data_IF_019510188974
#
_entry.id   IF_019510188974
#
_cell.length_a   1.000
_cell.length_b   1.000
_cell.length_c   1.000
_cell.angle_alpha   90.00
_cell.angle_beta   90.00
_cell.angle_gamma   90.00
#
_symmetry.space_group_name_H-M   'P 1'
#
loop_
_entity.id
_entity.type
_entity.pdbx_description
1 polymer ?
#
# COMPACT_ATOMS: atom_id res chain seq x y z
N UNK A 1 0.54 -43.75 10.30
CA UNK A 1 0.68 -42.62 10.92
C UNK A 1 -0.19 -42.10 11.45
N UNK A 2 -0.31 -42.31 12.97
CA UNK A 2 -1.06 -41.22 13.46
C UNK A 2 -1.11 -39.97 13.30
N UNK A 3 -2.48 -39.91 12.89
CA UNK A 3 -3.02 -38.19 12.64
C UNK A 3 -2.98 -37.82 13.71
N UNK A 4 -2.27 -36.45 13.52
CA UNK A 4 -2.63 -35.00 14.63
C UNK A 4 -3.80 -34.51 13.97
N UNK A 5 -4.43 -35.03 15.03
CA UNK A 5 -6.09 -34.04 14.80
C UNK A 5 -5.87 -33.02 15.48
N UNK A 6 -7.13 -31.77 15.29
CA UNK A 6 -7.26 -30.56 15.85
C UNK A 6 -8.17 -30.52 16.65
N UNK A 7 -8.91 -30.16 18.02
CA UNK A 7 -9.34 -29.48 18.66
C UNK A 7 -9.66 -28.22 18.62
N UNK A 8 -10.59 -27.36 17.97
CA UNK A 8 -11.14 -26.04 18.39
C UNK A 8 -12.13 -25.50 18.79
N UNK A 9 -12.14 -23.94 19.58
CA UNK A 9 -13.04 -23.44 20.13
C UNK A 9 -13.26 -21.78 19.74
N UNK A 10 -14.93 -22.09 19.41
CA UNK A 10 -15.31 -20.82 18.78
C UNK A 10 -15.86 -19.74 19.65
N UNK A 11 -15.51 -18.51 19.72
CA UNK A 11 -16.01 -17.59 20.10
C UNK A 11 -16.38 -16.53 19.29
N UNK A 12 -18.02 -16.43 19.41
CA UNK A 12 -18.94 -15.16 19.03
C UNK A 12 -18.96 -13.88 19.32
N UNK A 13 -18.15 -12.78 18.86
CA UNK A 13 -18.28 -11.52 19.70
C UNK A 13 -19.04 -10.74 18.66
N UNK A 14 -20.56 -10.37 19.03
CA UNK A 14 -21.44 -9.48 18.36
C UNK A 14 -20.75 -8.04 17.95
N UNK A 15 -19.42 -7.49 18.59
CA UNK A 15 -19.13 -6.60 18.18
C UNK A 15 -18.21 -6.65 16.58
N UNK A 16 -17.72 -8.14 16.32
CA UNK A 16 -16.52 -8.20 15.17
C UNK A 16 -17.84 -8.54 14.15
N UNK A 17 -16.53 -7.88 12.60
CA UNK A 17 -17.99 -8.54 11.81
C UNK A 17 -17.95 -10.28 11.66
N UNK A 18 -19.22 -10.34 10.88
CA UNK A 18 -19.82 -11.90 10.59
C UNK A 18 -19.23 -12.54 9.75
N UNK A 19 -17.69 -12.03 9.35
CA UNK A 19 -17.14 -12.46 8.11
C UNK A 19 -15.75 -13.41 8.92
N UNK A 20 -15.62 -13.03 10.24
CA UNK A 20 -14.69 -13.82 11.56
C UNK A 20 -15.02 -14.14 12.83
N UNK A 21 -14.19 -14.94 13.39
CA UNK A 21 -14.40 -15.20 14.42
C UNK A 21 -13.52 -15.49 15.20
N UNK A 22 -13.31 -15.08 16.77
CA UNK A 22 -12.61 -15.40 17.43
C UNK A 22 -12.54 -16.81 18.19
N UNK A 23 -11.00 -17.53 18.67
CA UNK A 23 -11.15 -18.70 18.84
C UNK A 23 -9.61 -19.13 19.35
N UNK A 24 -9.89 -20.75 19.56
CA UNK A 24 -8.56 -21.40 20.60
C UNK A 24 -8.26 -22.62 19.51
N UNK A 25 -7.15 -23.24 19.40
CA UNK A 25 -6.98 -23.94 18.89
C UNK A 25 -5.93 -25.30 19.80
N UNK A 26 -6.79 -26.17 19.88
CA UNK A 26 -5.86 -27.54 20.67
C UNK A 26 -5.36 -28.38 19.85
N UNK A 27 -4.08 -29.08 19.91
CA UNK A 27 -3.22 -30.07 19.36
C UNK A 27 -3.53 -31.44 20.02
N UNK A 28 -4.73 -32.66 19.52
CA UNK A 28 -5.12 -33.65 20.08
C UNK A 28 -4.53 -34.16 21.11
N UNK A 29 -2.95 -34.44 21.01
CA UNK A 29 -2.03 -35.57 21.88
C UNK A 29 -1.94 -34.77 23.09
N UNK A 30 -1.94 -33.53 23.48
CA UNK A 30 -1.94 -32.83 24.71
C UNK A 30 -2.88 -32.65 25.43
N UNK A 31 -4.01 -31.77 24.86
CA UNK A 31 -5.15 -31.13 25.37
C UNK A 31 -4.98 -29.33 25.71
N UNK A 32 -3.96 -28.96 25.67
CA UNK A 32 -3.16 -27.94 25.48
C UNK A 32 -3.74 -27.12 24.23
N UNK A 33 -3.95 -26.06 24.88
CA UNK A 33 -3.83 -24.79 24.42
C UNK A 33 -2.67 -24.47 23.58
N UNK A 34 -2.61 -24.25 22.55
CA UNK A 34 -1.26 -24.36 21.50
C UNK A 34 -1.79 -22.61 20.50
N UNK A 35 -2.94 -22.26 20.19
CA UNK A 35 -2.66 -21.06 19.66
C UNK A 35 -4.21 -20.03 19.79
N UNK A 36 -4.15 -18.75 20.16
CA UNK A 36 -5.15 -17.80 19.85
C UNK A 36 -4.93 -18.17 18.09
N UNK A 37 -6.02 -18.39 17.71
CA UNK A 37 -6.67 -18.15 16.29
C UNK A 37 -7.72 -17.26 15.67
N UNK A 38 -7.89 -16.92 14.55
CA UNK A 38 -9.34 -16.45 14.20
C UNK A 38 -9.47 -17.27 12.92
N UNK A 39 -10.85 -17.33 13.36
CA UNK A 39 -11.60 -18.45 12.01
C UNK A 39 -12.15 -17.22 10.74
N UNK A 40 -12.19 -17.20 9.84
CA UNK A 40 -12.64 -16.43 8.73
C UNK A 40 -13.15 -17.26 8.23
N UNK A 41 -14.89 -16.75 7.94
CA UNK A 41 -15.67 -17.68 6.88
C UNK A 41 -15.81 -17.79 5.78
N UNK A 42 -15.70 -18.94 5.05
CA UNK A 42 -15.89 -18.84 3.67
C UNK A 42 -17.23 -19.16 3.02
N UNK A 43 -17.33 -18.14 2.33
CA UNK A 43 -18.85 -17.67 1.39
C UNK A 43 -18.66 -18.18 0.08
N UNK A 44 -20.13 -18.80 -0.24
CA UNK A 44 -20.13 -19.40 -1.52
C UNK A 44 -20.63 -20.88 -1.65
N UNK A 45 -21.31 -20.82 -3.05
CA UNK A 45 -21.62 -22.40 -3.50
C UNK A 45 -20.12 -23.39 -3.30
N UNK A 46 -20.49 -25.30 -2.60
CA UNK A 46 -19.11 -25.50 -2.75
C UNK A 46 -18.21 -24.82 -1.85
N UNK A 47 -18.96 -24.56 -0.73
CA UNK A 47 -17.66 -23.76 0.63
C UNK A 47 -17.00 -24.45 0.85
N UNK A 48 -17.18 -26.48 1.00
CA UNK A 48 -16.02 -27.04 1.84
C UNK A 48 -15.07 -26.91 0.56
N UNK A 49 -14.98 -27.08 -0.76
CA UNK A 49 -14.40 -27.37 -1.65
C UNK A 49 -13.23 -25.83 -2.01
N UNK A 50 -13.95 -24.85 -1.77
CA UNK A 50 -12.93 -23.21 -1.73
C UNK A 50 -12.61 -23.21 -0.93
N UNK A 51 -12.99 -23.92 0.66
CA UNK A 51 -11.85 -23.70 1.84
C UNK A 51 -11.20 -24.19 1.89
N UNK A 52 -10.63 -25.53 1.20
CA UNK A 52 -9.89 -26.67 0.73
C UNK A 52 -8.78 -26.03 0.01
N UNK A 53 -9.08 -25.13 -1.21
CA UNK A 53 -7.81 -24.89 -2.06
C UNK A 53 -7.48 -23.50 -2.03
N UNK A 54 -8.49 -22.55 -0.72
CA UNK A 54 -7.63 -21.45 -0.38
C UNK A 54 -6.67 -21.92 0.42
N UNK A 55 -7.06 -22.63 1.29
CA UNK A 55 -6.11 -22.92 2.48
C UNK A 55 -4.49 -23.42 1.53
N UNK A 56 -4.46 -24.37 0.49
CA UNK A 56 -3.79 -24.86 0.14
C UNK A 56 -3.00 -23.62 -0.35
N UNK A 57 -3.59 -22.95 -1.19
CA UNK A 57 -3.02 -21.80 -2.35
C UNK A 57 -2.31 -20.68 -1.11
N UNK A 58 -2.62 -20.81 -0.54
CA UNK A 58 -2.49 -19.46 0.85
C UNK A 58 -1.30 -19.82 1.60
N UNK A 59 -1.64 -21.33 1.68
CA UNK A 59 -0.07 -22.10 2.50
C UNK A 59 1.33 -22.01 1.57
N UNK A 60 0.71 -22.50 0.27
CA UNK A 60 2.11 -22.05 -0.45
C UNK A 60 2.54 -20.59 -0.72
N UNK A 61 1.76 -19.76 -0.41
CA UNK A 61 2.38 -18.55 -0.79
C UNK A 61 2.16 -17.85 0.28
N UNK A 62 2.91 -18.53 1.80
CA UNK A 62 3.12 -18.16 3.01
C UNK A 62 4.23 -17.37 2.98
N UNK A 63 4.45 -16.00 3.34
CA UNK A 63 5.49 -15.11 3.81
C UNK A 63 5.74 -14.28 4.96
N UNK A 64 5.86 -13.02 4.50
CA UNK A 64 5.86 -12.21 5.73
C UNK A 64 4.50 -11.21 5.64
N UNK A 65 4.04 -11.11 4.11
CA UNK A 65 2.94 -10.44 4.18
C UNK A 65 1.57 -11.62 3.83
N UNK A 66 1.54 -12.67 3.46
CA UNK A 66 0.59 -13.19 3.26
C UNK A 66 0.62 -14.02 5.13
N UNK A 67 -0.56 -14.09 5.83
CA UNK A 67 -0.76 -14.80 6.92
C UNK A 67 -0.79 -16.05 6.41
N UNK A 68 -0.15 -16.97 7.52
CA UNK A 68 -0.44 -18.44 7.15
C UNK A 68 -1.63 -18.79 8.12
N UNK A 69 -2.21 -19.72 7.28
CA UNK A 69 -3.53 -20.72 7.83
C UNK A 69 -2.50 -21.58 8.31
N UNK A 70 -3.48 -22.17 9.64
CA UNK A 70 -2.83 -23.10 10.13
C UNK A 70 -4.17 -24.39 9.76
N UNK A 71 -5.61 -24.25 9.45
CA UNK A 71 -6.25 -25.73 8.78
C UNK A 71 -7.39 -24.65 7.92
N UNK A 72 -8.45 -26.02 7.09
CA UNK A 72 -9.73 -25.11 7.10
C UNK A 72 -10.76 -26.12 7.80
N UNK A 73 -11.76 -25.60 8.32
CA UNK A 73 -12.78 -26.60 8.75
C UNK A 73 -14.19 -26.27 8.97
N UNK A 74 -15.00 -27.61 9.36
CA UNK A 74 -16.49 -26.93 9.32
C UNK A 74 -16.42 -27.05 10.95
N UNK A 75 -17.16 -25.45 10.61
CA UNK A 75 -17.51 -25.23 12.41
C UNK A 75 -19.07 -24.73 12.47
N UNK A 76 -19.40 -25.74 13.49
CA UNK A 76 -20.44 -25.80 13.71
C UNK A 76 -20.86 -25.98 15.56
N UNK A 77 -21.52 -25.01 15.92
CA UNK A 77 -22.04 -24.98 17.21
C UNK A 77 -23.26 -24.93 17.38
N UNK A 78 -23.64 -26.05 18.44
CA UNK A 78 -25.05 -26.24 19.28
C UNK A 78 -25.60 -25.18 19.78
N UNK A 79 -24.87 -24.99 20.79
CA UNK A 79 -24.80 -24.92 22.11
C UNK A 79 -24.87 -23.05 22.40
N UNK A 80 -24.94 -22.32 21.12
CA UNK A 80 -25.48 -20.93 21.42
C UNK A 80 -26.13 -20.53 21.59
N UNK A 81 -26.85 -21.01 23.06
CA UNK A 81 -28.08 -20.36 23.71
C UNK A 81 -28.94 -18.88 23.31
N UNK A 82 -27.70 -18.44 23.26
CA UNK A 82 -28.16 -16.59 23.13
C UNK A 82 -28.42 -16.42 21.39
N UNK A 83 -27.79 -17.25 20.27
CA UNK A 83 -28.09 -16.83 18.92
C UNK A 83 -29.43 -17.08 18.32
N UNK A 84 -29.73 -16.69 17.37
CA UNK A 84 -31.18 -17.26 17.04
C UNK A 84 -31.13 -18.25 15.92
N UNK A 85 -32.20 -19.14 16.29
CA UNK A 85 -32.13 -21.12 15.70
C UNK A 85 -31.98 -20.61 14.25
N UNK A 86 -32.01 -19.39 13.32
CA UNK A 86 -32.05 -19.47 12.09
C UNK A 86 -30.61 -18.63 11.70
N UNK A 87 -29.81 -18.45 12.77
CA UNK A 87 -28.52 -18.08 12.68
C UNK A 87 -27.30 -18.97 11.97
N UNK A 88 -26.44 -18.48 11.04
CA UNK A 88 -26.01 -19.27 10.05
C UNK A 88 -24.63 -20.46 10.92
N UNK A 89 -24.24 -20.27 12.08
CA UNK A 89 -23.58 -20.41 12.72
C UNK A 89 -24.12 -21.95 13.39
N UNK A 90 -25.47 -22.20 13.37
CA UNK A 90 -25.91 -23.10 13.89
C UNK A 90 -25.79 -24.13 12.82
N UNK A 91 -25.84 -23.80 11.41
CA UNK A 91 -26.52 -24.20 10.23
C UNK A 91 -25.04 -25.20 10.32
N UNK A 92 -23.71 -24.21 10.54
CA UNK A 92 -22.62 -24.97 10.33
C UNK A 92 -22.27 -23.93 8.84
N UNK A 93 -20.76 -23.78 9.15
CA UNK A 93 -20.08 -22.93 8.27
C UNK A 93 -18.62 -23.48 7.85
N UNK A 94 -18.26 -23.25 6.59
CA UNK A 94 -16.87 -23.41 6.34
C UNK A 94 -15.49 -22.43 6.72
N UNK A 95 -14.76 -22.39 7.45
CA UNK A 95 -13.56 -21.64 8.21
C UNK A 95 -12.35 -21.61 7.87
N UNK A 96 -11.84 -20.75 7.14
CA UNK A 96 -10.16 -20.94 7.50
C UNK A 96 -9.09 -20.44 8.64
N UNK A 97 -9.01 -21.10 9.52
CA UNK A 97 -8.29 -20.99 11.03
C UNK A 97 -6.85 -20.06 10.50
N UNK A 98 -6.75 -18.82 11.01
CA UNK A 98 -5.13 -18.05 10.79
C UNK A 98 -4.72 -18.15 12.19
N UNK A 99 -3.30 -17.48 12.51
CA UNK A 99 -3.37 -16.81 13.45
C UNK A 99 -3.70 -16.03 14.18
N UNK A 100 -4.43 -15.45 15.48
CA UNK A 100 -4.58 -14.15 15.75
C UNK A 100 -4.45 -13.00 15.12
N UNK A 101 -5.25 -11.99 14.48
CA UNK A 101 -5.20 -10.94 14.01
C UNK A 101 -6.13 -10.05 14.84
N UNK A 102 -5.66 -8.67 14.60
CA UNK A 102 -6.76 -7.48 15.93
C UNK A 102 -7.73 -7.15 15.15
N UNK A 103 -8.04 -6.82 13.78
CA UNK A 103 -8.76 -5.80 12.82
C UNK A 103 -8.58 -7.05 11.33
N UNK A 104 -9.79 -6.63 10.88
CA UNK A 104 -9.97 -7.02 9.18
C UNK A 104 -9.74 -5.38 9.13
N UNK A 105 -9.08 -5.07 7.92
CA UNK A 105 -9.03 -3.45 7.15
C UNK A 105 -10.76 -3.23 7.14
N UNK A 106 -11.63 -4.07 6.68
CA UNK A 106 -13.00 -3.79 6.89
C UNK A 106 -13.53 -2.86 8.09
N UNK A 107 -13.28 -3.40 8.99
CA UNK A 107 -13.93 -3.14 10.73
C UNK A 107 -12.60 -2.13 11.13
N UNK A 108 -11.23 -2.49 10.90
CA UNK A 108 -10.26 -0.95 11.13
C UNK A 108 -10.59 0.17 10.96
N UNK A 109 -11.05 0.22 9.39
CA UNK A 109 -11.88 1.27 8.38
C UNK A 109 -12.90 2.24 9.32
N UNK A 110 -13.69 1.27 9.99
CA UNK A 110 -15.13 2.31 10.39
C UNK A 110 -14.58 2.44 12.02
N UNK A 111 -13.55 1.87 12.58
CA UNK A 111 -12.88 2.00 13.91
C UNK A 111 -12.75 3.62 13.72
N UNK A 112 -11.65 3.55 12.67
CA UNK A 112 -10.61 4.59 12.61
C UNK A 112 -11.33 5.92 11.80
N UNK A 113 -12.55 5.99 11.37
CA UNK A 113 -13.38 6.57 10.82
C UNK A 113 -13.65 7.99 12.00
N UNK A 114 -13.04 9.10 11.72
CA UNK A 114 -13.38 10.56 12.45
C UNK A 114 -15.07 10.50 12.81
N UNK A 115 -15.77 10.31 14.22
CA UNK A 115 -16.84 10.08 14.68
C UNK A 115 -17.38 11.81 14.71
N UNK A 116 -18.69 12.09 14.35
CA UNK A 116 -19.49 13.53 14.50
C UNK A 116 -19.22 13.93 16.22
N UNK A 117 -18.76 14.87 16.22
CA UNK A 117 -18.54 15.62 17.26
C UNK A 117 -19.39 15.53 18.87
N UNK A 118 -18.70 14.99 19.72
CA UNK A 118 -19.33 14.62 20.98
C UNK A 118 -19.27 13.54 21.40
N UNK A 119 -18.52 12.62 20.22
CA UNK A 119 -18.03 11.27 20.99
C UNK A 119 -16.83 11.03 21.17
N UNK A 120 -15.69 10.29 22.83
CA UNK A 120 -14.58 10.56 22.78
C UNK A 120 -14.11 9.33 21.49
N UNK A 121 -13.24 10.04 21.00
CA UNK A 121 -12.39 9.03 19.49
C UNK A 121 -11.33 8.24 20.67
N UNK A 122 -11.19 7.50 20.47
CA UNK A 122 -10.22 6.17 20.19
C UNK A 122 -8.49 6.30 19.34
N UNK A 123 -8.15 7.00 19.96
CA UNK A 123 -6.58 7.65 19.23
C UNK A 123 -5.81 6.64 19.08
N UNK A 124 -5.64 5.16 19.89
CA UNK A 124 -4.86 4.46 19.84
C UNK A 124 -5.32 3.29 19.29
N UNK A 125 -6.19 3.32 18.48
CA UNK A 125 -6.40 2.68 16.99
C UNK A 125 -6.39 3.30 15.66
N UNK A 126 -6.14 4.66 15.70
CA UNK A 126 -5.91 5.02 14.22
C UNK A 126 -4.17 5.22 14.15
N UNK A 127 -4.29 4.72 13.19
CA UNK A 127 -2.82 3.98 12.51
C UNK A 127 -2.70 5.91 12.16
N UNK A 128 -2.12 7.03 12.29
CA UNK A 128 -2.02 8.34 11.36
C UNK A 128 -1.76 7.83 9.94
N UNK A 129 -2.47 8.64 9.10
CA UNK A 129 -2.01 8.44 7.68
C UNK A 129 -0.88 9.28 8.13
N UNK A 130 -1.06 10.77 8.12
CA UNK A 130 0.14 11.97 8.02
C UNK A 130 0.25 12.47 9.45
N UNK A 131 1.82 12.07 9.45
CA UNK A 131 2.47 12.94 11.09
C UNK A 131 1.92 14.10 11.17
N UNK A 132 2.24 14.45 12.28
CA UNK A 132 1.61 15.91 12.55
C UNK A 132 2.33 16.86 11.97
N UNK A 133 3.36 16.69 11.19
CA UNK A 133 3.83 18.00 9.80
C UNK A 133 3.52 18.02 8.59
N UNK A 134 2.22 17.22 8.53
CA UNK A 134 1.63 16.88 7.38
C UNK A 134 2.20 15.59 6.49
N UNK A 135 3.02 15.43 7.21
CA UNK A 135 3.48 13.77 6.30
C UNK A 135 3.26 12.89 5.98
N UNK A 136 2.81 12.14 5.17
CA UNK A 136 2.78 10.28 5.26
C UNK A 136 3.17 9.89 6.69
N UNK A 137 2.79 9.09 6.84
CA UNK A 137 3.00 7.88 8.21
C UNK A 137 4.18 7.17 7.19
N UNK A 138 5.46 6.96 7.47
CA UNK A 138 6.10 5.84 7.41
C UNK A 138 5.53 4.50 7.11
N UNK A 139 4.71 4.62 8.03
CA UNK A 139 4.17 2.97 7.87
C UNK A 139 3.51 2.79 6.67
N UNK A 140 2.53 3.18 6.10
CA UNK A 140 1.83 3.34 4.74
C UNK A 140 2.53 3.37 3.89
N UNK A 141 3.39 3.88 3.55
CA UNK A 141 4.56 3.90 2.57
C UNK A 141 5.36 2.51 2.44
N UNK A 142 5.63 1.79 3.60
CA UNK A 142 5.70 0.43 3.88
C UNK A 142 5.25 -0.59 3.33
N UNK A 143 3.94 -0.51 4.51
CA UNK A 143 2.65 -1.15 3.91
C UNK A 143 2.65 -1.40 2.43
N UNK A 144 2.30 0.07 1.68
CA UNK A 144 2.22 0.01 0.48
C UNK A 144 3.47 -0.97 -0.36
N UNK A 145 4.28 -0.80 -0.12
CA UNK A 145 6.04 -1.42 -0.64
C UNK A 145 5.66 -3.00 -0.80
N UNK A 146 5.42 -3.27 0.51
CA UNK A 146 5.50 -4.79 1.41
C UNK A 146 4.28 -5.71 0.50
N UNK A 147 3.01 -5.25 0.54
CA UNK A 147 2.09 -5.18 -0.05
C UNK A 147 2.26 -6.26 -1.82
N UNK A 148 2.80 -4.84 -2.45
CA UNK A 148 2.92 -5.08 -3.88
C UNK A 148 4.41 -6.26 -3.60
N UNK A 149 5.32 -6.35 -3.29
CA UNK A 149 5.90 -6.99 -3.19
C UNK A 149 5.86 -8.54 -2.86
N UNK A 150 4.76 -8.65 -1.43
CA UNK A 150 4.01 -9.72 -1.62
C UNK A 150 3.65 -10.57 -2.08
N UNK A 151 2.67 -9.48 -3.14
CA UNK A 151 2.24 -10.10 -4.48
C UNK A 151 3.13 -10.81 -5.42
N UNK A 152 3.94 -9.92 -5.92
CA UNK A 152 4.64 -10.46 -6.85
C UNK A 152 5.14 -11.77 -6.08
N UNK A 153 5.53 -12.01 -5.07
CA UNK A 153 5.86 -13.17 -4.10
C UNK A 153 4.81 -14.62 -4.75
N UNK A 154 3.47 -14.22 -4.29
CA UNK A 154 2.27 -15.05 -4.65
C UNK A 154 2.60 -15.24 -6.49
N UNK A 155 2.70 -14.10 -6.92
CA UNK A 155 2.74 -14.89 -8.24
C UNK A 155 4.02 -15.38 -9.18
N UNK A 156 5.46 -15.23 -8.43
CA UNK A 156 6.30 -16.42 -8.57
C UNK A 156 6.01 -17.65 -8.16
N UNK A 157 4.78 -17.98 -7.32
CA UNK A 157 4.51 -19.62 -6.89
C UNK A 157 3.43 -19.84 -7.87
N UNK A 158 3.26 -19.63 -8.78
CA UNK A 158 2.28 -19.43 -9.87
C UNK A 158 0.83 -19.55 -9.51
N UNK A 159 0.53 -18.69 -8.61
CA UNK A 159 -0.68 -17.98 -8.04
C UNK A 159 -0.65 -16.76 -8.65
N UNK A 160 -2.39 -15.77 -7.99
CA UNK A 160 -2.65 -14.62 -7.87
C UNK A 160 -3.82 -14.46 -7.12
N UNK A 161 -4.11 -13.76 -6.17
CA UNK A 161 -5.24 -13.66 -5.49
C UNK A 161 -6.26 -13.71 -6.08
N UNK A 162 -6.69 -12.57 -6.98
CA UNK A 162 -8.09 -12.58 -7.70
C UNK A 162 -9.00 -11.33 -6.32
N UNK A 163 -8.91 -11.17 -5.32
CA UNK A 163 -9.94 -10.58 -4.69
C UNK A 163 -9.24 -8.94 -3.70
N UNK A 164 -8.70 -8.89 -4.08
CA UNK A 164 -7.66 -7.69 -3.17
C UNK A 164 -8.43 -6.64 -3.22
N UNK A 165 -9.66 -6.54 -3.76
CA UNK A 165 -10.01 -5.45 -3.50
C UNK A 165 -11.30 -5.64 -2.64
N UNK A 166 -11.34 -6.62 -2.00
CA UNK A 166 -12.26 -6.95 -0.57
C UNK A 166 -11.34 -6.21 0.83
N UNK A 167 -11.86 -5.87 1.22
CA UNK A 167 -10.81 -5.23 2.83
C UNK A 167 -10.92 -6.16 3.66
N UNK A 168 -11.48 -7.05 3.20
CA UNK A 168 -11.79 -8.33 4.36
C UNK A 168 -10.67 -9.33 3.84
N UNK A 169 -10.24 -8.86 3.12
CA UNK A 169 -8.58 -9.88 3.01
C UNK A 169 -7.17 -9.31 2.91
N UNK A 170 -7.64 -8.47 3.90
CA UNK A 170 -6.27 -7.66 4.64
C UNK A 170 -7.03 -7.54 5.78
N UNK A 171 -5.89 -7.94 6.79
CA UNK A 171 -5.49 -7.94 8.49
C UNK A 171 -4.51 -7.25 8.81
N UNK A 172 -5.05 -6.26 10.18
CA UNK A 172 -3.39 -6.41 11.08
C UNK A 172 -2.98 -7.22 11.62
N UNK A 173 -1.73 -7.23 12.06
CA UNK A 173 -1.13 -8.12 13.19
C UNK A 173 -0.22 -7.55 13.62
N UNK A 174 0.49 -7.05 14.53
CA UNK A 174 0.95 -6.23 15.79
C UNK A 174 1.29 -4.93 14.61
N UNK A 175 0.75 -3.92 14.15
CA UNK A 175 1.07 -2.69 13.33
C UNK A 175 1.43 -3.28 12.00
N UNK A 176 1.12 -4.47 11.47
CA UNK A 176 1.57 -4.91 9.90
C UNK A 176 0.29 -5.22 9.14
N UNK A 177 0.03 -4.73 7.71
CA UNK A 177 -0.92 -5.03 7.36
C UNK A 177 -0.23 -6.61 5.84
N UNK A 178 -1.23 -6.93 6.61
CA UNK A 178 -1.33 -8.65 5.84
C UNK A 178 -2.54 -8.69 5.18
N UNK A 179 -2.48 -10.08 3.84
CA UNK A 179 -2.87 -10.66 3.23
C UNK A 179 -3.53 -12.21 3.52
N UNK A 180 -4.78 -12.54 3.08
CA UNK A 180 -5.27 -13.72 3.52
C UNK A 180 -6.11 -13.97 2.50
N UNK A 181 -6.49 -15.56 2.19
CA UNK A 181 -7.05 -16.01 1.18
C UNK A 181 -7.01 -16.03 0.00
N UNK A 182 -5.84 -16.45 -0.55
CA UNK A 182 -5.18 -16.30 -2.17
C UNK A 182 -6.13 -17.26 -3.00
N UNK A 183 -6.69 -16.96 -3.64
CA UNK A 183 -8.03 -18.00 -4.53
C UNK A 183 -7.62 -17.93 -5.40
N UNK A 184 -6.47 -17.59 -6.20
CA UNK A 184 -6.41 -17.80 -7.82
C UNK A 184 -5.50 -18.89 -7.88
N UNK A 185 -5.04 -19.35 -9.18
CA UNK A 185 -3.70 -20.61 -9.82
C UNK A 185 -3.85 -19.85 -11.16
N UNK A 186 -2.94 -19.50 -11.78
CA UNK A 186 -2.39 -19.02 -12.97
C UNK A 186 -2.58 -20.03 -13.45
N UNK A 187 -2.14 -21.64 -13.52
CA UNK A 187 -2.25 -22.43 -14.26
C UNK A 187 -3.89 -23.12 -14.89
N UNK A 188 -4.52 -22.67 -14.04
CA UNK A 188 -6.34 -22.55 -14.44
C UNK A 188 -6.28 -20.89 -15.58
N UNK A 189 -5.16 -20.27 -16.23
CA UNK A 189 -5.86 -19.64 -17.13
C UNK A 189 -5.21 -19.89 -18.58
N UNK A 190 -5.74 -19.48 -19.43
CA UNK A 190 -5.73 -20.03 -20.49
C UNK A 190 -4.38 -19.84 -21.61
N UNK A 191 -3.70 -18.05 -21.19
CA UNK A 191 -2.82 -17.90 -22.16
C UNK A 191 -2.40 -16.90 -21.19
N UNK A 192 -1.12 -16.91 -21.40
CA UNK A 192 0.13 -15.86 -20.69
C UNK A 192 -0.78 -13.89 -20.99
N UNK A 193 -1.19 -13.94 -21.68
CA UNK A 193 -2.29 -12.63 -21.60
C UNK A 193 -2.92 -12.38 -20.57
N UNK A 194 -3.95 -13.37 -20.21
CA UNK A 194 -4.75 -13.62 -19.44
C UNK A 194 -4.08 -13.46 -17.76
N UNK A 195 -2.80 -13.92 -17.84
CA UNK A 195 -1.96 -14.57 -17.05
C UNK A 195 -1.56 -13.38 -16.31
N UNK A 196 -0.96 -12.20 -17.04
CA UNK A 196 -0.46 -11.12 -17.10
C UNK A 196 -1.27 -10.22 -16.61
N UNK A 197 -2.76 -10.31 -17.23
CA UNK A 197 -3.73 -9.36 -16.49
C UNK A 197 -4.47 -9.51 -14.95
N UNK A 198 -4.44 -10.61 -15.03
CA UNK A 198 -4.29 -10.82 -13.35
C UNK A 198 -3.37 -10.67 -12.55
N UNK A 199 -2.48 -10.76 -12.71
CA UNK A 199 -1.38 -10.65 -11.59
C UNK A 199 -1.07 -8.84 -11.96
N UNK A 200 -1.05 -8.41 -13.14
CA UNK A 200 -0.97 -6.35 -12.71
C UNK A 200 -2.89 -6.21 -12.13
N UNK A 201 -3.69 -6.84 -12.34
CA UNK A 201 -4.61 -6.45 -11.95
C UNK A 201 -5.18 -6.41 -9.94
N UNK A 202 -4.17 -7.21 -9.92
CA UNK A 202 -3.85 -7.44 -8.22
C UNK A 202 -3.02 -6.52 -7.66
N UNK A 203 -1.88 -6.21 -8.12
CA UNK A 203 -1.26 -4.63 -7.71
C UNK A 203 -2.58 -3.43 -7.95
N UNK A 204 -3.24 -3.23 -9.00
CA UNK A 204 -4.13 -2.33 -9.06
C UNK A 204 -4.94 -2.67 -8.16
N UNK A 205 -5.82 -3.61 -7.66
CA UNK A 205 -6.88 -4.27 -6.68
C UNK A 205 -6.71 -3.64 -5.57
N UNK A 206 -4.99 -3.82 -4.87
CA UNK A 206 -4.59 -3.48 -3.53
C UNK A 206 -4.36 -1.78 -3.47
N UNK A 207 -3.91 -1.13 -4.86
CA UNK A 207 -3.83 0.60 -4.92
C UNK A 207 -5.32 1.36 -4.61
N UNK A 208 -6.06 0.16 -5.36
CA UNK A 208 -7.55 0.98 -4.94
C UNK A 208 -8.11 0.64 -4.30
N UNK A 209 -7.92 -0.28 -2.86
CA UNK A 209 -8.78 -0.61 -1.97
C UNK A 209 -7.77 0.28 -0.96
N UNK A 210 -6.52 1.00 -0.90
CA UNK A 210 -6.26 1.89 -0.03
C UNK A 210 -6.67 3.27 -0.08
N UNK A 211 -6.73 3.73 -1.95
CA UNK A 211 -7.09 4.95 -2.21
C UNK A 211 -8.65 4.87 -1.39
N UNK A 212 -9.50 3.97 -1.23
CA UNK A 212 -11.02 4.39 -1.09
C UNK A 212 -11.00 4.09 0.86
N UNK A 213 -9.99 3.24 1.42
CA UNK A 213 -9.94 3.76 2.85
C UNK A 213 -8.83 4.94 2.97
N UNK A 214 -8.49 5.87 2.57
CA UNK A 214 -7.92 6.79 2.91
C UNK A 214 -8.97 7.60 2.49
N UNK A 215 -9.43 7.83 1.73
CA UNK A 215 -10.87 8.73 1.12
C UNK A 215 -12.03 8.80 2.40
N UNK A 216 -11.79 7.71 2.81
CA UNK A 216 -13.42 6.93 3.72
C UNK A 216 -12.87 7.62 5.44
N UNK A 217 -11.33 8.08 5.09
CA UNK A 217 -10.45 8.95 6.69
C UNK A 217 -10.63 10.23 6.54
N UNK A 218 -10.86 10.96 5.67
CA UNK A 218 -11.62 11.91 5.21
C UNK A 218 -10.23 12.98 4.60
N UNK A 219 -8.98 12.14 4.43
CA UNK A 219 -8.63 12.47 2.98
C UNK A 219 -8.83 12.92 1.49
N UNK A 220 -8.45 14.53 1.25
CA UNK A 220 -9.07 14.85 -0.16
C UNK A 220 -7.59 14.25 -1.16
N UNK A 221 -8.32 14.33 -2.33
CA UNK A 221 -6.63 13.93 -2.71
C UNK A 221 -5.79 15.19 -3.31
N UNK A 222 -6.20 16.45 -2.97
CA UNK A 222 -5.27 17.42 -3.37
C UNK A 222 -4.32 17.27 -1.63
N UNK A 223 -4.70 16.08 -0.56
CA UNK A 223 -3.86 16.78 0.47
C UNK A 223 -2.52 15.81 -0.19
N UNK A 224 -2.51 14.79 -0.72
CA UNK A 224 -1.35 13.96 -0.92
C UNK A 224 -1.01 14.00 -2.38
N UNK A 225 -0.40 14.66 -3.21
CA UNK A 225 -0.56 14.63 -4.28
C UNK A 225 0.72 13.45 -5.06
N UNK A 226 1.51 12.91 -3.89
CA UNK A 226 2.35 11.84 -4.69
C UNK A 226 1.76 10.71 -4.47
N UNK A 227 1.18 10.01 -3.40
CA UNK A 227 0.34 9.18 -3.67
C UNK A 227 -0.51 8.97 -4.31
N UNK A 228 -1.24 10.29 -5.17
CA UNK A 228 -2.41 10.51 -5.94
C UNK A 228 -2.08 9.69 -6.97
N UNK A 229 -0.54 10.75 -7.71
CA UNK A 229 0.30 10.32 -8.75
C UNK A 229 0.28 9.20 -9.09
N UNK A 230 0.76 8.17 -7.99
CA UNK A 230 1.51 6.98 -7.81
C UNK A 230 0.25 5.97 -8.11
N UNK A 231 -0.72 6.46 -7.62
CA UNK A 231 -2.08 5.46 -7.77
C UNK A 231 -2.58 5.67 -9.33
N UNK A 232 -3.02 6.81 -9.46
CA UNK A 232 -3.22 7.48 -10.80
C UNK A 232 -2.17 6.58 -12.33
N UNK A 233 -0.90 6.29 -11.86
CA UNK A 233 0.40 6.09 -12.42
C UNK A 233 0.37 4.62 -12.46
N UNK A 234 -0.26 3.93 -11.64
CA UNK A 234 -0.45 2.24 -11.63
C UNK A 234 -1.54 1.91 -12.37
N UNK A 235 -2.96 2.57 -11.93
CA UNK A 235 -4.01 2.83 -13.03
C UNK A 235 -4.21 2.26 -14.50
N UNK A 236 -3.22 3.84 -14.48
CA UNK A 236 -3.03 4.09 -16.17
C UNK A 236 -1.65 3.06 -17.12
N UNK A 237 -0.81 2.77 -16.05
CA UNK A 237 0.23 1.82 -16.48
C UNK A 237 -0.23 0.43 -16.89
N UNK A 238 -1.42 -0.14 -16.11
CA UNK A 238 -2.09 -1.53 -16.27
C UNK A 238 -2.51 -1.59 -17.24
N UNK A 239 -3.36 -1.02 -18.00
CA UNK A 239 -3.60 -0.61 -19.31
C UNK A 239 -3.30 -0.71 -20.48
N UNK A 240 -1.71 -0.15 -20.60
CA UNK A 240 -0.89 -0.08 -21.13
C UNK A 240 -0.55 -2.06 -21.77
N UNK A 241 0.02 -2.18 -23.23
CA UNK A 241 0.51 -3.43 -23.49
C UNK A 241 1.70 -3.57 -23.22
N UNK A 242 2.51 -3.20 -21.55
CA UNK A 242 3.57 -3.47 -21.52
C UNK A 242 3.44 -5.32 -20.28
N UNK A 243 4.55 -5.56 -20.84
CA UNK A 243 4.60 -7.07 -20.30
C UNK A 243 4.93 -6.96 -18.34
N UNK A 244 4.53 -8.39 -17.93
CA UNK A 244 4.51 -8.35 -16.65
C UNK A 244 5.58 -7.66 -15.85
N UNK A 245 6.99 -8.22 -15.98
CA UNK A 245 8.28 -7.59 -15.39
C UNK A 245 8.32 -6.44 -16.17
N UNK A 246 8.03 -5.49 -16.68
CA UNK A 246 8.22 -4.38 -17.29
C UNK A 246 7.23 -3.44 -16.26
N UNK A 247 5.83 -3.79 -15.92
CA UNK A 247 5.19 -2.89 -15.52
C UNK A 247 5.63 -3.13 -13.93
N UNK A 248 5.70 -4.25 -13.39
CA UNK A 248 6.63 -4.73 -11.84
C UNK A 248 7.71 -3.67 -11.72
N UNK A 249 8.82 -3.32 -12.82
CA UNK A 249 9.76 -2.59 -12.48
C UNK A 249 9.50 -1.11 -12.33
N UNK A 250 8.57 -0.74 -13.37
CA UNK A 250 8.38 0.41 -13.38
C UNK A 250 7.14 0.96 -12.53
N UNK A 251 6.19 0.00 -11.77
CA UNK A 251 5.91 0.35 -10.68
C UNK A 251 6.69 0.25 -9.23
N UNK A 252 7.70 -0.42 -8.84
CA UNK A 252 8.27 -0.16 -7.56
C UNK A 252 9.44 0.55 -8.05
N UNK A 253 10.00 0.85 -9.04
CA UNK A 253 11.01 2.21 -9.49
C UNK A 253 10.06 3.48 -9.70
N UNK A 254 8.64 3.46 -9.13
CA UNK A 254 8.02 4.88 -8.89
C UNK A 254 8.57 5.63 -7.89
N UNK A 255 9.04 6.67 -8.10
CA UNK A 255 9.15 7.35 -6.92
C UNK A 255 8.69 7.72 -5.31
N UNK A 256 7.44 7.91 -5.35
CA UNK A 256 6.34 7.00 -4.01
C UNK A 256 6.90 6.09 -3.61
N UNK A 257 7.71 4.97 -4.22
CA UNK A 257 8.03 3.73 -3.21
C UNK A 257 9.93 4.13 -3.02
N UNK A 258 10.50 5.18 -3.34
CA UNK A 258 11.86 4.79 -3.51
C UNK A 258 12.59 6.17 -1.95
N UNK A 259 13.73 5.42 -1.49
CA UNK A 259 14.00 6.34 -0.27
C UNK A 259 14.62 7.69 -1.16
N UNK A 260 15.00 8.64 -0.14
CA UNK A 260 15.33 10.01 0.23
C UNK A 260 16.27 10.26 -1.29
N UNK A 261 17.21 9.41 -0.70
CA UNK A 261 18.29 9.36 -1.62
C UNK A 261 18.66 9.17 -3.30
N UNK A 262 16.79 7.92 -3.37
CA UNK A 262 16.86 7.57 -5.08
C UNK A 262 15.81 8.66 -5.64
N UNK A 263 15.14 8.88 -4.27
CA UNK A 263 13.96 10.33 -5.47
C UNK A 263 15.00 10.67 -5.47
N UNK A 264 16.28 11.47 -4.72
CA UNK A 264 16.60 12.86 -5.16
C UNK A 264 17.81 12.67 -6.43
N UNK A 265 18.23 11.20 -6.43
CA UNK A 265 19.03 10.65 -7.55
C UNK A 265 18.08 11.01 -8.75
N UNK A 266 16.96 10.39 -9.24
CA UNK A 266 16.20 10.41 -10.16
C UNK A 266 16.15 11.68 -10.75
N UNK A 267 15.86 13.04 -9.49
CA UNK A 267 16.27 14.66 -11.00
C UNK A 267 17.92 14.36 -11.21
N UNK A 268 18.83 13.74 -10.78
CA UNK A 268 19.78 14.13 -11.61
C UNK A 268 20.12 12.80 -12.70
N UNK A 269 19.41 12.07 -12.93
CA UNK A 269 19.05 10.64 -13.49
C UNK A 269 18.23 11.35 -14.79
N UNK A 270 16.97 12.11 -14.50
CA UNK A 270 16.64 12.82 -15.74
C UNK A 270 17.30 13.91 -16.31
N UNK A 271 18.41 14.65 -15.56
CA UNK A 271 18.52 15.90 -16.18
C UNK A 271 19.88 15.28 -17.40
N UNK A 272 20.49 13.68 -16.63
CA UNK A 272 21.66 13.52 -17.41
C UNK A 272 21.54 12.96 -18.18
N UNK A 273 20.19 12.25 -18.92
CA UNK A 273 19.29 11.34 -19.63
C UNK A 273 18.93 12.47 -21.41
N UNK A 274 19.14 14.10 -20.75
CA UNK A 274 18.65 14.69 -21.46
C UNK A 274 19.65 15.38 -22.26
N UNK A 275 21.31 14.49 -21.78
CA UNK A 275 22.20 14.91 -23.44
C UNK A 275 21.78 13.84 -24.55
N UNK A 276 20.55 13.11 -24.44
CA UNK A 276 19.70 12.45 -25.71
C UNK A 276 19.15 13.70 -26.63
N UNK A 277 19.19 14.12 -27.57
CA UNK A 277 18.33 15.48 -28.10
C UNK A 277 16.78 14.51 -27.94
N UNK A 278 16.46 13.18 -28.35
CA UNK A 278 14.95 12.66 -28.21
C UNK A 278 14.62 12.72 -26.70
N UNK A 279 15.01 12.17 -25.49
CA UNK A 279 15.07 12.36 -24.80
C UNK A 279 14.40 13.78 -24.25
N UNK A 280 15.43 14.77 -24.53
CA UNK A 280 15.39 16.11 -24.30
C UNK A 280 14.27 17.02 -24.74
N UNK A 281 14.13 16.66 -25.77
CA UNK A 281 12.61 16.89 -26.42
C UNK A 281 11.47 16.30 -25.65
N UNK A 282 11.03 15.41 -25.69
CA UNK A 282 10.32 14.49 -25.11
C UNK A 282 10.10 15.03 -23.39
N UNK A 283 11.07 15.15 -22.68
CA UNK A 283 11.01 15.50 -21.19
C UNK A 283 10.54 17.67 -21.26
N UNK A 284 11.08 17.67 -22.49
CA UNK A 284 10.23 19.75 -22.52
C UNK A 284 9.16 19.67 -22.82
N UNK A 285 9.11 18.57 -23.51
CA UNK A 285 7.68 18.51 -24.30
C UNK A 285 6.55 18.31 -22.81
N UNK A 286 6.65 17.32 -21.98
CA UNK A 286 6.49 17.07 -20.40
C UNK A 286 5.71 17.91 -19.64
N UNK A 287 7.23 18.30 -19.42
CA UNK A 287 7.19 20.19 -18.26
C UNK A 287 6.24 21.32 -18.95
N UNK A 288 6.34 21.33 -20.40
CA UNK A 288 5.15 22.54 -21.01
C UNK A 288 4.04 22.25 -21.24
N UNK A 289 3.44 20.94 -20.62
CA UNK A 289 1.80 20.13 -20.36
C UNK A 289 1.28 20.94 -19.58
N UNK A 290 0.20 21.37 -19.34
CA UNK A 290 -0.77 21.95 -18.99
C UNK A 290 -0.84 20.88 -16.88
N UNK A 291 -0.28 20.04 -16.89
CA UNK A 291 -0.34 19.20 -15.24
C UNK A 291 0.97 19.88 -15.43
N UNK A 292 1.79 20.71 -15.59
CA UNK A 292 3.12 21.50 -14.93
C UNK A 292 2.64 22.81 -14.33
N UNK A 293 1.55 23.46 -15.01
CA UNK A 293 0.81 24.59 -14.58
C UNK A 293 1.36 25.31 -13.06
N UNK A 294 1.11 24.27 -12.38
CA UNK A 294 1.09 24.83 -10.76
C UNK A 294 2.42 25.11 -10.55
N UNK A 295 3.70 24.91 -11.39
CA UNK A 295 4.66 24.94 -10.54
C UNK A 295 5.40 25.70 -11.48
N UNK A 296 5.00 26.78 -12.65
CA UNK A 296 5.21 28.09 -13.02
C UNK A 296 4.79 28.78 -12.03
N UNK A 297 6.34 29.89 -12.16
CA UNK A 297 7.09 31.13 -11.15
C UNK A 297 7.25 30.53 -9.62
N UNK A 298 7.37 29.39 -9.75
CA UNK A 298 8.02 28.02 -8.79
C UNK A 298 8.90 29.19 -7.85
N UNK A 299 9.83 30.04 -8.24
CA UNK A 299 10.84 31.27 -7.27
C UNK A 299 9.87 31.94 -6.81
N UNK A 300 9.18 32.57 -7.23
CA UNK A 300 7.95 33.55 -6.65
C UNK A 300 7.63 33.10 -5.24
N UNK A 301 7.05 31.91 -5.58
CA UNK A 301 6.28 30.72 -4.43
C UNK A 301 6.95 30.39 -3.20
N UNK A 302 7.97 29.78 -3.66
CA UNK A 302 8.93 29.40 -2.67
C UNK A 302 9.74 30.54 -2.03
N UNK A 303 9.99 32.16 -2.58
CA UNK A 303 10.79 32.62 -1.53
C UNK A 303 9.76 33.36 -0.94
N UNK A 304 8.67 33.02 -1.22
CA UNK A 304 7.51 34.09 -0.11
C UNK A 304 7.14 32.69 1.25
N UNK A 305 7.50 31.42 0.29
CA UNK A 305 7.28 30.35 1.72
C UNK A 305 8.40 29.83 2.28
N UNK A 306 9.19 30.76 2.57
CA UNK A 306 10.66 30.14 3.04
C UNK A 306 11.07 30.96 4.13
N UNK A 307 10.20 31.90 4.26
CA UNK A 307 10.04 32.72 5.60
C UNK A 307 10.14 32.01 6.83
N UNK A 308 10.17 30.72 6.90
CA UNK A 308 10.15 30.40 7.83
C UNK A 308 12.08 29.42 8.09
N UNK A 309 12.78 29.96 9.21
CA UNK A 309 14.06 29.64 9.49
C UNK A 309 14.60 28.63 9.52
N UNK A 310 14.13 27.50 9.07
CA UNK A 310 14.55 25.87 9.35
C UNK A 310 15.71 26.05 8.80
N UNK A 311 16.58 24.78 9.33
CA UNK A 311 18.31 24.55 8.24
C UNK A 311 17.76 24.44 6.95
N UNK A 312 17.05 23.36 6.38
CA UNK A 312 16.54 22.94 4.91
C UNK A 312 15.95 24.25 4.25
N UNK A 313 15.29 24.90 4.65
CA UNK A 313 14.92 26.26 4.01
C UNK A 313 15.94 27.82 3.78
N UNK A 314 16.68 27.30 4.42
CA UNK A 314 18.47 28.33 4.47
C UNK A 314 19.23 27.63 3.37
N UNK A 315 19.28 26.12 3.56
CA UNK A 315 19.98 25.31 2.44
C UNK A 315 19.45 25.32 0.64
N UNK A 316 18.42 24.90 1.15
CA UNK A 316 17.32 25.48 0.04
C UNK A 316 17.59 26.55 -1.03
N UNK A 317 17.16 27.90 0.01
CA UNK A 317 17.26 29.34 -0.67
C UNK A 317 18.94 29.74 -0.88
N UNK A 318 20.05 28.68 -0.10
CA UNK A 318 21.13 29.23 -0.66
C UNK A 318 21.79 28.47 -1.70
N UNK A 319 21.07 26.96 -2.40
CA UNK A 319 21.09 26.85 -3.44
C UNK A 319 20.48 27.70 -4.37
N UNK A 320 19.68 28.02 -4.02
CA UNK A 320 18.78 28.81 -5.03
C UNK A 320 19.96 29.96 -5.43
N UNK A 321 19.99 30.78 -4.81
CA UNK A 321 20.88 32.05 -4.66
C UNK A 321 22.07 31.99 -5.27
N UNK A 322 22.73 30.09 -5.50
CA UNK A 322 23.88 30.10 -6.43
C UNK A 322 23.74 30.29 -7.73
N UNK A 323 22.70 29.93 -7.81
CA UNK A 323 22.15 29.97 -9.61
C UNK A 323 21.69 30.72 -9.51
N UNK A 324 21.36 31.26 -11.55
CA UNK A 324 20.89 32.10 -11.83
C UNK A 324 18.97 31.17 -12.91
N UNK A 325 18.57 30.85 -11.78
CA UNK A 325 16.86 30.47 -12.18
C UNK A 325 16.01 31.48 -12.43
N UNK A 326 15.56 31.43 -13.90
CA UNK A 326 13.94 32.20 -14.33
C UNK A 326 12.64 31.64 -13.57
N UNK A 327 12.76 30.81 -13.03
CA UNK A 327 11.44 30.52 -12.62
C UNK A 327 10.54 29.36 -13.30
N UNK A 328 11.10 28.98 -14.82
CA UNK A 328 10.32 27.89 -15.49
C UNK A 328 10.58 26.83 -14.82
N UNK A 329 9.41 25.89 -15.68
CA UNK A 329 9.49 24.61 -14.84
C UNK A 329 10.51 23.58 -15.15
N UNK A 330 10.83 23.85 -16.29
CA UNK A 330 12.58 23.28 -16.94
C UNK A 330 13.45 23.35 -15.82
N UNK A 331 13.47 25.02 -15.47
CA UNK A 331 14.55 25.18 -14.79
C UNK A 331 14.76 24.97 -13.21
N UNK A 332 12.90 24.58 -12.61
CA UNK A 332 12.54 23.58 -11.37
C UNK A 332 13.64 22.15 -11.76
N UNK A 333 13.34 21.77 -12.58
CA UNK A 333 13.97 20.23 -12.62
C UNK A 333 15.49 20.88 -12.00
N UNK A 334 16.19 21.84 -12.77
CA UNK A 334 17.60 21.85 -12.83
C UNK A 334 17.71 22.23 -11.22
N UNK A 335 17.28 23.13 -10.84
CA UNK A 335 17.01 23.36 -9.12
C UNK A 335 17.25 21.82 -8.51
N UNK A 336 16.13 21.29 -8.65
CA UNK A 336 15.97 20.50 -7.94
C UNK A 336 17.20 19.51 -7.55
N UNK A 337 17.83 19.29 -9.15
CA UNK A 337 19.01 18.12 -9.36
C UNK A 337 20.20 19.09 -8.79
N UNK A 338 20.14 19.97 -8.51
CA UNK A 338 21.50 21.11 -8.03
C UNK A 338 21.32 20.85 -6.42
N UNK A 339 20.27 20.49 -5.93
CA UNK A 339 20.41 20.60 -4.13
C UNK A 339 20.44 19.37 -3.99
N UNK A 340 20.61 18.14 -4.97
CA UNK A 340 21.28 17.09 -4.78
C UNK A 340 23.09 16.87 -4.31
N UNK A 341 23.35 17.60 -5.84
CA UNK A 341 24.80 18.05 -5.50
C UNK A 341 25.27 18.88 -4.76
N UNK A 342 25.10 20.39 -4.19
CA UNK A 342 25.38 20.88 -3.05
C UNK A 342 24.88 20.43 -2.18
N UNK A 343 24.07 19.22 -1.99
CA UNK A 343 23.90 18.41 -0.47
C UNK A 343 25.43 17.88 -0.05
N UNK A 344 25.46 17.59 -0.68
CA UNK A 344 27.27 16.71 -0.79
C UNK A 344 28.71 17.37 -0.46
N UNK A 345 28.34 18.91 -0.71
CA UNK A 345 29.54 19.67 -0.64
C UNK A 345 29.15 20.55 0.37
N UNK A 346 27.93 20.95 0.66
CA UNK A 346 27.32 22.15 1.68
C UNK A 346 26.38 21.54 2.95
N UNK A 347 25.36 20.60 2.50
CA UNK A 347 24.14 19.81 2.97
C UNK A 347 24.52 19.74 4.60
N UNK A 348 25.37 19.11 5.27
CA UNK A 348 25.36 18.51 6.25
C UNK A 348 25.12 19.34 7.33
N UNK A 349 24.89 20.54 7.40
CA UNK A 349 24.32 21.92 8.08
C UNK A 349 22.83 21.79 7.93
N UNK A 350 22.25 21.05 6.69
CA UNK A 350 21.07 21.58 6.41
C UNK A 350 19.89 20.05 6.99
N UNK A 351 20.63 18.80 7.49
CA UNK A 351 20.00 17.58 7.83
C UNK A 351 20.50 16.43 7.02
N UNK A 352 19.68 15.84 7.26
CA UNK A 352 20.16 14.21 6.57
C UNK A 352 19.40 14.36 4.87
N UNK A 353 20.00 13.42 3.93
CA UNK A 353 19.03 13.69 2.76
C UNK A 353 17.39 13.76 2.55
N UNK A 354 16.94 12.86 3.36
CA UNK A 354 15.48 12.65 3.99
C UNK A 354 15.03 14.11 4.44
N UNK A 355 15.54 15.04 4.75
CA UNK A 355 15.41 16.82 5.46
C UNK A 355 15.42 17.32 4.02
N UNK A 356 15.76 17.19 3.63
CA UNK A 356 15.84 17.61 2.03
C UNK A 356 15.19 17.12 0.69
N UNK A 357 14.67 16.03 0.93
CA UNK A 357 13.81 15.62 0.06
C UNK A 357 12.37 15.97 0.67
N UNK A 358 12.43 16.02 2.11
CA UNK A 358 10.95 16.48 2.65
C UNK A 358 10.72 17.67 2.79
N UNK A 359 11.94 18.68 2.16
CA UNK A 359 11.68 20.10 1.91
C UNK A 359 11.26 20.19 0.44
N UNK A 360 12.08 19.54 -0.63
CA UNK A 360 11.27 19.42 -1.86
C UNK A 360 9.97 19.04 -1.84
N UNK A 361 8.93 18.45 -0.98
CA UNK A 361 7.95 17.62 -1.40
C UNK A 361 6.92 18.64 -0.61
N UNK A 362 7.45 19.42 0.57
CA UNK A 362 6.74 20.52 1.13
C UNK A 362 6.75 21.50 0.35
N UNK A 363 7.71 21.70 -0.75
CA UNK A 363 7.58 23.34 -1.52
C UNK A 363 6.99 22.44 -3.21
N UNK A 364 7.14 21.31 -3.51
CA UNK A 364 7.10 21.14 -4.80
C UNK A 364 6.57 19.80 -4.88
N UNK A 365 5.11 19.75 -3.78
CA UNK A 365 4.83 18.43 -3.53
C UNK A 365 3.98 17.73 -4.71
N UNK A 366 4.47 16.37 -5.25
CA UNK A 366 4.04 15.77 -6.42
C UNK A 366 4.55 15.94 -7.69
N UNK A 367 5.55 16.92 -7.79
CA UNK A 367 6.30 17.33 -9.01
C UNK A 367 6.93 16.17 -9.48
N UNK A 368 7.71 15.25 -8.61
CA UNK A 368 8.96 14.19 -9.26
C UNK A 368 7.54 13.00 -9.89
N UNK A 369 6.60 12.38 -8.78
CA UNK A 369 5.98 11.48 -9.06
C UNK A 369 5.32 11.96 -10.58
N UNK A 370 4.78 13.22 -10.62
CA UNK A 370 4.23 13.58 -12.19
C UNK A 370 4.98 13.88 -12.72
N UNK A 371 6.28 13.95 -12.79
CA UNK A 371 7.40 13.67 -14.10
C UNK A 371 7.66 12.20 -14.36
N UNK A 372 8.02 11.63 -13.38
CA UNK A 372 7.89 10.11 -13.58
C UNK A 372 6.38 9.05 -14.22
N UNK A 373 5.89 9.63 -13.97
CA UNK A 373 4.21 9.53 -14.53
C UNK A 373 4.02 9.77 -16.09
N UNK A 374 4.37 10.55 -16.86
CA UNK A 374 4.80 11.25 -17.73
C UNK A 374 5.64 10.77 -18.77
N UNK A 375 7.21 10.73 -17.99
CA UNK A 375 8.06 9.92 -18.97
C UNK A 375 8.08 8.26 -19.23
N UNK A 376 7.80 7.91 -17.95
CA UNK A 376 7.77 6.31 -18.21
C UNK A 376 6.45 5.37 -18.02
N UNK A 377 5.48 6.28 -18.63
CA UNK A 377 4.48 4.98 -19.60
C UNK A 377 4.21 5.49 -20.51
#
# INVERSE_FOLDING_TARGET
MAGCGYKYMLKFNPNISQEFYEGYLYFERDGKEVQNVAFVKVVGEHADVKAKEVFHRTRTAIDDVVLQPWTYLFSQQKDFSELPPDTELRKGIWSLCYDRFEHNLKDWTKLAKPKPKGIAYNDKLKLPIKTGDGRLNDFWRNAISKLISGVCRIHSNGLYHGKLRLRSNYVFIRECLKIINVEGSLDKLKSDDERCMEKKKDISDILWTLDQVFQSLGENKNSWLECHHFFEFVKDSKTLKLCYDDFVKKVVGHPFLLSADKRMNLFDDYECKRTDETINQHVNLVLASSEFDTFKSWNNAFLASTGTSTNVDNFMSGVYNYGKYSGDVEDLLRYLRNLKHHYHQHGLAAGSMVDVDRGVSKHFGGFLELLYKNIEV
#
